data_IF_713265262344
#
_entry.id   IF_713265262344
#
_cell.length_a   1.000
_cell.length_b   1.000
_cell.length_c   1.000
_cell.angle_alpha   90.00
_cell.angle_beta   90.00
_cell.angle_gamma   90.00
#
_symmetry.space_group_name_H-M   'P 1'
#
loop_
_entity.id
_entity.type
_entity.pdbx_description
1 polymer ?
#
# COMPACT_ATOMS: atom_id res chain seq x y z
N UNK A 1 -2.44 6.19 -35.37
CA UNK A 1 -1.23 6.46 -34.03
C UNK A 1 -2.39 6.47 -33.08
N UNK A 2 -1.82 5.65 -32.25
CA UNK A 2 -2.17 5.74 -31.06
C UNK A 2 -1.84 6.61 -30.53
N UNK A 3 -2.38 7.92 -30.04
CA UNK A 3 -2.16 8.98 -29.06
C UNK A 3 -1.68 8.30 -27.39
N UNK A 4 -0.16 8.41 -27.16
CA UNK A 4 -0.16 8.01 -26.02
C UNK A 4 -0.81 8.99 -24.93
N UNK A 5 -1.98 9.00 -24.52
CA UNK A 5 -2.93 9.78 -23.71
C UNK A 5 -3.30 9.06 -22.92
N UNK A 6 -2.89 9.78 -21.82
CA UNK A 6 -4.26 9.10 -20.21
C UNK A 6 -5.30 8.63 -20.37
N UNK A 7 -6.25 7.98 -19.72
CA UNK A 7 -7.54 7.66 -20.09
C UNK A 7 -7.83 7.37 -18.59
N UNK A 8 -8.86 7.63 -18.44
CA UNK A 8 -9.74 7.42 -17.44
C UNK A 8 -11.07 6.13 -17.80
N UNK A 9 -10.86 4.75 -17.08
CA UNK A 9 -11.83 3.47 -17.59
C UNK A 9 -12.46 3.63 -16.22
N UNK A 10 -13.79 3.89 -16.64
CA UNK A 10 -14.92 4.00 -15.73
C UNK A 10 -15.46 2.29 -16.12
N UNK A 11 -16.04 2.13 -14.80
CA UNK A 11 -17.50 1.31 -14.71
C UNK A 11 -16.20 -0.45 -14.38
N UNK A 12 -15.70 -0.53 -14.83
CA UNK A 12 -14.07 -1.60 -14.68
C UNK A 12 -14.52 -2.57 -13.64
N UNK A 13 -13.88 -1.44 -12.33
CA UNK A 13 -13.93 -2.17 -11.06
C UNK A 13 -15.51 -2.69 -10.83
N UNK A 14 -15.94 -3.57 -11.13
CA UNK A 14 -17.43 -3.94 -10.68
C UNK A 14 -17.78 -5.35 -10.64
N UNK A 15 -18.34 -6.18 -10.22
CA UNK A 15 -18.83 -7.23 -10.09
C UNK A 15 -19.19 -7.87 -11.38
N UNK A 16 -19.88 -7.36 -12.21
CA UNK A 16 -19.86 -7.44 -13.63
C UNK A 16 -18.75 -7.85 -14.35
N UNK A 17 -17.63 -7.47 -14.07
CA UNK A 17 -16.30 -7.43 -14.75
C UNK A 17 -15.24 -8.17 -13.99
N UNK A 18 -15.85 -9.23 -12.88
CA UNK A 18 -15.28 -10.20 -11.91
C UNK A 18 -14.60 -8.97 -10.92
N UNK A 19 -14.72 -8.02 -10.73
CA UNK A 19 -14.37 -6.84 -9.28
C UNK A 19 -14.96 -7.60 -7.98
N UNK A 20 -14.74 -7.56 -6.90
CA UNK A 20 -15.20 -8.04 -6.00
C UNK A 20 -16.26 -6.40 -5.71
N UNK A 21 -16.86 -5.67 -4.79
CA UNK A 21 -17.42 -4.80 -4.80
C UNK A 21 -16.89 -3.62 -4.38
N UNK A 22 -16.92 -2.45 -4.07
CA UNK A 22 -16.21 -1.14 -3.49
C UNK A 22 -16.13 -1.55 -2.16
N UNK A 23 -17.46 -1.98 -1.26
CA UNK A 23 -17.22 -2.22 0.11
C UNK A 23 -16.34 -3.29 0.72
N UNK A 24 -16.44 -4.58 -0.47
CA UNK A 24 -15.51 -5.26 0.08
C UNK A 24 -13.72 -4.92 -0.07
N UNK A 25 -13.74 -4.02 -1.19
CA UNK A 25 -12.36 -3.63 -0.88
C UNK A 25 -11.90 -2.04 0.41
N UNK A 26 -13.11 -1.30 0.69
CA UNK A 26 -12.84 -0.86 2.10
C UNK A 26 -12.78 -1.93 3.34
N UNK A 27 -13.21 -2.74 3.18
CA UNK A 27 -13.06 -3.53 4.46
C UNK A 27 -11.39 -4.18 4.30
N UNK A 28 -10.63 -3.54 5.13
CA UNK A 28 -9.26 -3.97 5.23
C UNK A 28 -8.63 -5.05 6.11
N UNK A 29 -9.68 -5.13 6.70
CA UNK A 29 -9.95 -7.02 7.86
C UNK A 29 -9.53 -8.08 7.07
N UNK A 30 -10.09 -7.30 5.48
CA UNK A 30 -9.39 -8.72 4.73
C UNK A 30 -8.26 -8.69 3.90
N UNK A 31 -7.53 -8.07 4.23
CA UNK A 31 -6.12 -8.20 4.27
C UNK A 31 -5.58 -8.80 5.25
N UNK A 32 -5.71 -9.08 6.18
CA UNK A 32 -5.44 -9.80 7.50
C UNK A 32 -6.90 -11.39 7.95
N UNK A 33 -7.69 -11.93 6.76
CA UNK A 33 -8.37 -12.83 7.15
C UNK A 33 -7.75 -13.64 7.38
N UNK A 34 -6.90 -14.31 7.61
CA UNK A 34 -6.27 -15.20 7.79
C UNK A 34 -4.86 -15.37 8.11
N UNK A 35 -4.52 -16.26 9.76
CA UNK A 35 -2.84 -16.21 10.22
C UNK A 35 -2.30 -16.09 9.14
N UNK A 36 -2.04 -16.61 7.99
CA UNK A 36 -1.20 -16.84 6.97
C UNK A 36 -0.57 -15.09 6.45
N UNK A 37 -2.00 -14.75 6.30
CA UNK A 37 -1.75 -13.20 5.67
C UNK A 37 -1.48 -12.59 6.44
N UNK A 38 -2.03 -12.50 7.87
CA UNK A 38 -1.57 -11.61 9.22
C UNK A 38 -0.14 -11.71 9.19
N UNK A 39 0.27 -12.86 9.18
CA UNK A 39 2.38 -12.93 9.20
C UNK A 39 2.77 -12.90 7.97
N UNK A 40 2.47 -12.08 6.72
CA UNK A 40 2.94 -11.82 5.78
C UNK A 40 3.80 -11.17 6.45
N UNK A 41 4.93 -10.90 5.31
CA UNK A 41 6.50 -10.07 5.63
C UNK A 41 5.74 -8.91 4.42
N UNK A 42 6.10 -7.78 4.79
CA UNK A 42 5.91 -6.94 3.79
C UNK A 42 6.86 -5.69 3.86
N UNK A 43 7.42 -5.02 2.79
CA UNK A 43 8.20 -3.94 2.77
C UNK A 43 7.17 -2.83 3.14
N UNK A 44 7.76 -1.91 3.99
CA UNK A 44 6.83 -0.52 4.39
C UNK A 44 7.69 0.53 4.40
N UNK A 45 7.57 1.66 4.00
CA UNK A 45 8.26 2.94 3.93
C UNK A 45 7.74 3.70 4.95
N UNK A 46 8.58 4.73 5.94
CA UNK A 46 7.60 5.48 7.01
C UNK A 46 7.74 6.37 6.30
N UNK A 47 7.42 7.41 7.03
CA UNK A 47 7.31 8.75 6.85
C UNK A 47 6.72 9.48 5.33
N UNK A 48 6.55 11.21 6.00
CA UNK A 48 5.70 11.44 4.43
C UNK A 48 6.33 12.01 3.38
N UNK A 49 6.12 12.80 2.25
CA UNK A 49 6.60 13.81 1.44
C UNK A 49 7.58 14.53 2.18
N UNK A 50 9.47 14.46 1.73
CA UNK A 50 10.43 15.48 2.53
C UNK A 50 10.77 14.85 3.73
N UNK A 51 9.86 13.76 4.90
CA UNK A 51 10.46 13.14 5.78
C UNK A 51 10.68 12.05 5.96
N UNK A 52 11.51 11.03 5.03
CA UNK A 52 11.71 9.84 4.67
C UNK A 52 12.27 8.84 5.68
N UNK A 53 12.01 8.63 6.95
CA UNK A 53 12.51 7.95 7.88
C UNK A 53 13.13 6.60 7.42
N UNK A 54 13.13 5.95 6.42
CA UNK A 54 13.88 4.89 5.91
C UNK A 54 12.34 3.74 5.67
N UNK A 55 13.07 2.49 5.50
CA UNK A 55 11.64 1.44 5.10
C UNK A 55 11.98 0.41 5.92
N UNK A 56 11.31 -0.67 6.33
CA UNK A 56 11.58 -1.53 7.19
C UNK A 56 10.83 -2.93 6.75
N UNK A 57 10.62 -4.36 7.45
CA UNK A 57 10.14 -5.30 7.11
C UNK A 57 8.90 -5.50 8.19
N UNK A 58 7.62 -5.38 8.05
CA UNK A 58 6.92 -5.34 9.09
C UNK A 58 5.84 -6.65 8.28
N UNK A 59 5.31 -7.02 9.22
CA UNK A 59 4.10 -7.88 8.89
C UNK A 59 2.57 -7.67 8.50
N UNK A 60 1.82 -7.82 7.48
CA UNK A 60 0.98 -7.00 7.22
C UNK A 60 -0.01 -7.18 8.23
N UNK A 61 -0.70 -8.15 9.16
CA UNK A 61 -0.98 -7.21 9.99
C UNK A 61 -1.14 -6.08 10.56
N UNK A 62 0.55 -6.13 11.05
CA UNK A 62 1.27 -4.99 11.83
C UNK A 62 0.42 -3.42 10.92
N UNK A 63 0.78 -3.06 9.60
CA UNK A 63 0.60 -2.21 8.87
C UNK A 63 -0.83 -2.35 8.91
N UNK A 64 -1.93 -3.46 8.93
CA UNK A 64 -3.38 -3.28 8.94
C UNK A 64 -3.35 -2.24 10.64
N UNK A 65 -3.37 -3.35 11.56
CA UNK A 65 -4.06 -2.72 12.50
C UNK A 65 -3.56 -1.74 13.60
N UNK A 66 -1.77 -1.54 13.04
CA UNK A 66 -1.43 -0.40 13.93
C UNK A 66 -1.37 1.08 12.91
N UNK A 67 -1.75 1.14 11.78
CA UNK A 67 -1.51 2.27 10.65
C UNK A 67 -2.96 2.37 9.91
N UNK A 68 -3.62 1.78 9.33
CA UNK A 68 -4.37 1.39 8.65
C UNK A 68 -6.12 1.60 9.34
N UNK A 69 -6.05 0.56 10.12
CA UNK A 69 -7.30 0.51 11.03
C UNK A 69 -7.09 0.93 12.56
N UNK A 70 -6.32 2.19 13.24
CA UNK A 70 -6.56 2.48 14.00
C UNK A 70 -7.71 1.95 14.99
N UNK A 71 -7.81 1.36 15.87
CA UNK A 71 -8.51 1.03 17.16
C UNK A 71 -8.63 1.97 17.46
N UNK A 72 -10.26 2.75 17.86
CA UNK A 72 -10.54 3.71 18.15
C UNK A 72 -10.84 3.37 20.15
N UNK A 73 -9.90 2.96 20.36
CA UNK A 73 -9.40 2.71 21.75
C UNK A 73 -9.51 4.05 22.24
N UNK A 74 -10.27 5.03 23.07
CA UNK A 74 -11.35 6.00 23.97
C UNK A 74 -9.87 5.85 24.95
N UNK A 75 -8.72 6.28 25.41
CA UNK A 75 -8.07 6.29 26.22
C UNK A 75 -9.45 6.39 27.78
N UNK A 76 -10.02 5.94 27.79
CA UNK A 76 -10.39 5.29 29.50
C UNK A 76 -9.31 5.32 30.58
N UNK A 77 -8.37 6.05 30.91
CA UNK A 77 -7.44 5.74 32.06
C UNK A 77 -8.30 4.26 33.24
N UNK A 78 -7.62 3.84 32.27
CA UNK A 78 -7.10 2.33 33.74
C UNK A 78 -5.85 1.88 33.68
N UNK A 79 -4.80 2.19 34.43
CA UNK A 79 -3.87 1.09 34.51
C UNK A 79 -3.65 -0.07 34.69
N UNK A 80 -3.20 -0.73 33.55
CA UNK A 80 -2.77 -2.25 33.96
C UNK A 80 -1.39 -2.28 33.04
N UNK A 81 -0.55 -2.23 34.11
CA UNK A 81 0.88 -2.46 33.19
C UNK A 81 1.07 -4.05 32.80
N UNK A 82 1.46 -4.16 31.23
CA UNK A 82 1.51 -5.53 31.11
C UNK A 82 2.63 -5.18 30.33
N UNK A 83 3.78 -5.88 31.35
CA UNK A 83 5.35 -6.09 30.85
C UNK A 83 5.48 -6.96 29.38
N UNK A 84 5.63 -6.41 28.51
CA UNK A 84 6.32 -6.96 27.42
C UNK A 84 7.61 -6.92 27.54
N UNK A 85 8.06 -8.41 27.92
CA UNK A 85 9.55 -8.69 27.83
C UNK A 85 10.18 -8.41 26.02
N UNK A 86 10.53 -7.12 25.71
CA UNK A 86 11.65 -6.78 24.58
C UNK A 86 12.91 -7.01 24.86
N UNK A 87 13.38 -8.35 24.82
CA UNK A 87 15.11 -8.60 24.95
C UNK A 87 15.24 -7.77 23.60
N UNK A 88 16.10 -6.54 23.45
CA UNK A 88 16.89 -6.45 22.96
C UNK A 88 17.83 -5.64 23.78
N UNK A 89 19.51 -5.96 23.14
CA UNK A 89 20.95 -6.01 23.33
C UNK A 89 20.86 -4.52 23.92
N UNK A 90 21.98 -4.72 25.52
CA UNK A 90 22.14 -2.97 25.41
C UNK A 90 23.09 -2.97 24.60
N UNK A 91 23.68 -1.17 24.73
CA UNK A 91 24.46 -0.35 24.25
C UNK A 91 24.00 1.47 24.93
N UNK A 92 24.78 1.49 25.42
CA UNK A 92 24.45 2.60 26.82
C UNK A 92 24.61 3.58 25.82
N UNK A 93 23.67 4.75 25.95
CA UNK A 93 23.02 6.21 25.64
C UNK A 93 21.89 6.58 26.30
N UNK A 94 21.98 7.26 27.26
CA UNK A 94 20.53 7.83 28.10
C UNK A 94 20.00 8.99 27.03
N UNK A 95 19.03 8.75 26.19
CA UNK A 95 18.19 9.97 25.58
C UNK A 95 17.13 9.29 25.90
N UNK A 96 15.97 9.95 26.42
CA UNK A 96 14.56 9.89 26.69
C UNK A 96 13.90 9.71 25.19
N UNK A 97 13.83 8.76 24.79
CA UNK A 97 13.35 8.81 23.30
C UNK A 97 11.38 8.74 23.46
N UNK A 98 11.06 10.29 23.22
CA UNK A 98 10.12 10.47 23.01
C UNK A 98 9.51 9.02 22.21
N UNK A 99 7.91 8.74 21.99
CA UNK A 99 7.35 7.80 21.16
C UNK A 99 7.31 8.63 20.24
N UNK A 100 7.87 7.94 19.03
CA UNK A 100 7.98 8.59 17.99
C UNK A 100 6.37 7.84 16.85
N UNK A 101 5.22 9.04 17.22
CA UNK A 101 4.26 8.46 16.49
C UNK A 101 4.52 9.05 14.39
N UNK A 102 5.14 7.94 14.21
CA UNK A 102 5.13 7.74 12.68
C UNK A 102 3.61 8.00 12.17
N UNK A 103 2.87 8.44 11.57
CA UNK A 103 1.54 8.50 11.34
C UNK A 103 1.46 7.90 9.96
N UNK A 104 2.78 8.03 9.05
CA UNK A 104 2.54 7.70 7.34
C UNK A 104 3.25 6.51 7.40
N UNK A 105 2.53 5.61 6.73
CA UNK A 105 3.54 3.98 6.71
C UNK A 105 3.05 3.79 5.15
N UNK A 106 3.74 3.05 4.15
CA UNK A 106 3.58 2.64 2.55
C UNK A 106 4.12 1.55 2.13
N UNK A 107 3.52 0.36 1.86
CA UNK A 107 4.05 -0.74 1.33
C UNK A 107 3.48 -0.35 0.15
N UNK A 108 5.07 0.42 -0.83
CA UNK A 108 5.12 0.66 -2.64
C UNK A 108 5.37 -0.35 -3.25
N UNK A 109 4.58 -0.79 -4.40
CA UNK A 109 4.96 -1.82 -5.64
C UNK A 109 5.49 -2.96 -4.94
N UNK A 110 4.62 -3.34 -4.08
CA UNK A 110 4.71 -4.84 -3.59
C UNK A 110 3.73 -5.98 -4.52
N UNK A 111 4.35 -7.27 -4.39
CA UNK A 111 4.01 -8.39 -5.57
C UNK A 111 2.62 -9.21 -4.33
N UNK A 112 2.05 -8.53 -3.95
CA UNK A 112 1.27 -8.90 -2.37
C UNK A 112 0.19 -10.48 -3.34
N UNK A 113 -0.41 -9.84 -4.24
CA UNK A 113 -1.36 -11.03 -4.96
C UNK A 113 -0.39 -12.41 -5.37
N UNK A 114 0.50 -12.25 -5.71
CA UNK A 114 1.61 -13.11 -5.66
C UNK A 114 1.57 -14.46 -4.09
N UNK A 115 2.00 -13.21 -3.17
CA UNK A 115 2.01 -14.17 -2.34
C UNK A 115 0.94 -14.61 -1.05
N UNK A 116 -0.19 -13.95 -1.15
CA UNK A 116 -1.87 -14.14 -1.04
C UNK A 116 -2.82 -14.34 -2.43
N UNK A 117 -2.90 -15.30 -2.78
CA UNK A 117 -3.69 -15.85 -3.74
C UNK A 117 -5.50 -15.46 -3.60
N UNK A 118 -5.68 -15.47 -2.19
CA UNK A 118 -7.35 -14.91 -1.71
C UNK A 118 -7.37 -13.99 -2.02
N UNK A 119 -6.45 -12.57 -1.79
CA UNK A 119 -6.50 -11.21 -2.75
C UNK A 119 -6.78 -11.37 -4.45
N UNK A 120 -5.85 -11.73 -4.94
CA UNK A 120 -5.94 -12.41 -6.13
C UNK A 120 -7.45 -12.87 -6.89
N UNK A 121 -8.27 -13.06 -6.26
CA UNK A 121 -9.53 -13.85 -6.53
C UNK A 121 -10.71 -12.58 -6.24
N UNK A 122 -10.36 -11.31 -5.88
CA UNK A 122 -11.04 -10.35 -5.37
C UNK A 122 -11.26 -9.25 -6.84
N UNK A 123 -10.31 -9.59 -7.90
CA UNK A 123 -10.08 -9.20 -9.24
C UNK A 123 -10.84 -10.00 -10.42
N UNK A 124 -10.76 -9.14 -11.32
CA UNK A 124 -10.10 -9.94 -12.92
C UNK A 124 -8.88 -8.87 -13.72
N UNK A 125 -8.54 -9.70 -14.33
CA UNK A 125 -7.19 -8.63 -14.90
C UNK A 125 -8.45 -8.32 -16.14
N UNK A 126 -8.56 -7.11 -16.45
CA UNK A 126 -8.71 -6.43 -17.56
C UNK A 126 -8.06 -6.99 -18.95
N UNK A 127 -9.50 -7.75 -20.43
CA UNK A 127 -8.98 -8.22 -21.20
C UNK A 127 -8.50 -7.26 -22.18
N UNK A 128 -8.51 -5.98 -22.50
CA UNK A 128 -7.59 -5.08 -22.74
C UNK A 128 -5.64 -5.30 -22.60
N UNK A 129 -5.55 -5.54 -21.26
CA UNK A 129 -4.28 -5.83 -20.79
C UNK A 129 -3.57 -7.05 -21.39
N UNK A 130 -4.04 -7.85 -21.72
CA UNK A 130 -3.55 -9.76 -21.54
C UNK A 130 -2.31 -9.57 -22.64
N UNK A 131 -2.76 -8.62 -23.87
CA UNK A 131 -1.64 -8.88 -24.90
C UNK A 131 -0.54 -8.45 -25.03
N UNK A 132 -0.22 -7.87 -23.53
CA UNK A 132 1.22 -7.31 -23.22
C UNK A 132 1.69 -7.84 -22.15
N UNK A 133 0.72 -8.35 -20.92
CA UNK A 133 1.03 -9.20 -19.88
C UNK A 133 1.64 -10.47 -20.19
N UNK A 134 2.87 -10.75 -19.96
CA UNK A 134 3.55 -12.15 -19.69
C UNK A 134 3.04 -12.63 -18.29
N UNK A 135 2.57 -13.67 -18.06
CA UNK A 135 2.06 -14.51 -16.90
C UNK A 135 2.81 -14.12 -15.88
N UNK A 136 4.28 -14.33 -16.23
CA UNK A 136 5.33 -14.56 -15.43
C UNK A 136 6.15 -13.61 -15.00
N UNK A 137 5.31 -11.85 -15.33
CA UNK A 137 6.77 -10.89 -15.02
C UNK A 137 6.11 -10.27 -13.63
N UNK A 138 5.73 -10.93 -12.87
CA UNK A 138 5.00 -9.86 -11.68
C UNK A 138 3.96 -8.95 -11.75
N UNK A 139 3.52 -8.97 -13.06
CA UNK A 139 2.89 -7.24 -13.36
C UNK A 139 1.48 -6.75 -12.73
N UNK A 140 1.41 -7.37 -11.44
CA UNK A 140 0.54 -7.09 -10.87
C UNK A 140 1.04 -6.67 -8.93
N UNK A 141 0.78 -5.33 -8.65
CA UNK A 141 1.70 -4.93 -7.64
C UNK A 141 0.48 -3.83 -6.53
N UNK A 142 0.84 -4.51 -5.35
CA UNK A 142 -0.18 -3.54 -4.64
C UNK A 142 0.83 -2.33 -3.97
N UNK A 143 -0.58 -1.30 -3.77
CA UNK A 143 0.18 -0.17 -2.95
C UNK A 143 -0.99 0.33 -2.15
N UNK A 144 -0.62 -0.18 -0.84
CA UNK A 144 -1.20 -0.28 0.26
C UNK A 144 -0.75 1.24 1.33
N UNK A 145 -1.19 2.26 1.76
CA UNK A 145 -0.62 3.19 2.52
C UNK A 145 -1.72 4.19 3.48
N UNK A 146 -1.51 4.89 3.97
CA UNK A 146 -1.96 5.79 4.87
C UNK A 146 -2.24 6.97 4.38
N UNK A 147 -3.20 8.02 4.95
CA UNK A 147 -2.89 9.16 4.51
C UNK A 147 -1.67 9.70 4.17
N UNK A 148 -1.32 10.62 3.51
CA UNK A 148 0.06 11.22 3.69
C UNK A 148 1.00 10.97 2.95
N UNK A 149 0.94 9.39 2.38
CA UNK A 149 1.58 8.58 1.32
C UNK A 149 1.95 9.10 0.32
N UNK A 150 3.26 9.28 -0.40
CA UNK A 150 3.62 10.08 -1.75
C UNK A 150 4.56 9.54 -2.38
N UNK A 151 4.22 9.83 -3.72
CA UNK A 151 5.54 9.25 -4.77
C UNK A 151 5.79 10.19 -5.53
N UNK A 152 7.34 10.44 -5.62
CA UNK A 152 7.62 11.41 -6.01
C UNK A 152 7.42 11.50 -7.49
N UNK A 153 7.90 12.55 -8.42
CA UNK A 153 7.89 12.55 -9.84
C UNK A 153 8.67 11.25 -10.29
N UNK A 154 8.39 10.57 -10.89
CA UNK A 154 9.00 9.34 -11.77
C UNK A 154 7.90 9.25 -13.24
N UNK A 155 9.14 8.04 -14.07
CA UNK A 155 8.41 7.80 -15.65
C UNK A 155 8.45 5.91 -15.25
N UNK A 156 7.49 5.63 -15.13
CA UNK A 156 7.73 3.98 -15.58
C UNK A 156 8.18 3.26 -17.00
N UNK A 157 9.02 2.96 -16.65
CA UNK A 157 9.28 2.06 -18.23
C UNK A 157 8.76 1.36 -18.76
N UNK A 158 7.58 0.87 -18.30
CA UNK A 158 6.07 0.34 -18.87
C UNK A 158 4.90 1.33 -18.78
N UNK A 159 4.06 0.77 -20.04
CA UNK A 159 2.61 1.21 -20.18
C UNK A 159 2.16 0.22 -18.86
N UNK A 160 1.15 1.06 -17.82
CA UNK A 160 0.56 0.49 -17.09
C UNK A 160 -0.87 0.64 -16.85
N UNK A 161 -2.25 0.37 -15.85
CA UNK A 161 -3.13 0.34 -15.02
C UNK A 161 -3.05 0.90 -13.79
N UNK A 162 -3.63 1.55 -13.54
CA UNK A 162 -3.62 2.46 -11.71
C UNK A 162 -5.05 1.93 -11.39
N UNK A 163 -5.65 0.88 -10.55
CA UNK A 163 -6.51 0.76 -10.04
C UNK A 163 -6.81 1.12 -8.68
N UNK A 164 -7.52 2.22 -8.60
CA UNK A 164 -7.70 2.54 -7.10
C UNK A 164 -8.77 2.25 -6.33
N UNK A 165 -8.76 1.25 -5.45
CA UNK A 165 -9.99 0.19 -5.01
C UNK A 165 -10.46 0.74 -3.99
N UNK A 166 -9.73 1.53 -3.29
CA UNK A 166 -9.56 2.35 -1.92
C UNK A 166 -9.39 3.32 -1.31
N UNK A 167 -10.17 4.39 -0.85
CA UNK A 167 -9.87 5.24 -0.80
C UNK A 167 -9.62 6.72 -2.22
N UNK A 168 -8.10 7.53 -1.87
CA UNK A 168 -7.98 8.24 -2.61
C UNK A 168 -6.93 8.86 -3.11
N UNK A 169 -6.38 8.69 -4.05
CA UNK A 169 -4.98 9.10 -4.83
C UNK A 169 -5.39 9.80 -5.71
N UNK A 170 -4.52 11.57 -5.19
CA UNK A 170 -3.98 12.42 -6.56
C UNK A 170 -2.89 11.98 -7.53
N UNK A 171 -3.33 12.02 -8.79
CA UNK A 171 -2.19 11.60 -9.71
C UNK A 171 -2.27 13.20 -9.98
N UNK A 172 -0.46 13.48 -10.58
CA UNK A 172 -0.66 14.31 -11.70
C UNK A 172 0.31 13.80 -12.57
N UNK A 173 -0.28 14.20 -14.00
CA UNK A 173 0.64 13.24 -14.88
C UNK A 173 1.11 14.68 -15.78
N UNK A 174 2.20 14.44 -16.32
CA UNK A 174 2.93 15.85 -17.15
C UNK A 174 3.30 14.74 -18.26
N UNK A 175 3.10 15.38 -20.11
CA UNK A 175 3.44 15.07 -20.90
C UNK A 175 5.35 15.02 -21.16
N UNK A 176 6.14 13.84 -22.11
CA UNK A 176 7.10 13.51 -22.26
C UNK A 176 7.89 14.53 -22.12
N UNK A 177 7.14 15.49 -23.28
CA UNK A 177 7.73 16.93 -23.97
C UNK A 177 8.02 17.79 -22.56
N UNK A 178 7.59 17.82 -21.71
CA UNK A 178 7.39 18.69 -20.67
C UNK A 178 9.11 18.26 -19.59
N UNK A 179 9.71 17.28 -19.56
CA UNK A 179 10.58 16.27 -19.18
C UNK A 179 11.83 17.62 -18.84
N UNK A 180 11.94 18.32 -20.11
CA UNK A 180 13.32 19.51 -19.95
C UNK A 180 12.69 21.07 -18.51
N UNK A 181 11.79 21.06 -17.75
CA UNK A 181 11.12 21.67 -17.08
C UNK A 181 10.58 21.17 -16.19
N UNK A 182 10.92 20.01 -15.95
CA UNK A 182 10.67 18.96 -14.65
C UNK A 182 11.79 18.84 -13.86
N UNK A 183 12.87 19.11 -14.24
CA UNK A 183 14.08 18.67 -13.16
C UNK A 183 14.72 19.90 -13.69
#
# INVERSE_FOLDING_TARGET
>A
VLRDIPVVITGQMSPAHGWSSPEQWRDLTLLVASKDMEDRLIPVEFGGFGDRRGGDIITLGHLVNEYLVPSNVEHSSSSVALERKSSIVNSSGGGSLKPCSVSVAYMSQHALFHQCPDLQKMFSIPPYTLGRLQPDTGAINAWIGTKGTSTALHRDPYMNILAQTAGYKYVRLYSADQTKFLY
#
